data_IF_820384304792
#
_entry.id   IF_820384304792
#
_cell.length_a   1.000
_cell.length_b   1.000
_cell.length_c   1.000
_cell.angle_alpha   90.00
_cell.angle_beta   90.00
_cell.angle_gamma   90.00
#
_symmetry.space_group_name_H-M   'P 1'
#
loop_
_entity.id
_entity.type
_entity.pdbx_description
1 polymer ?
#
# COMPACT_ATOMS: atom_id res chain seq x y z
N UNK A 1 37.27 10.66 6.96
CA UNK A 1 36.17 9.56 7.46
C UNK A 1 34.64 9.53 7.30
N UNK A 2 34.69 8.73 6.50
CA UNK A 2 33.12 9.48 5.75
C UNK A 2 32.43 8.35 6.73
N UNK A 3 31.49 9.42 7.05
CA UNK A 3 30.32 8.67 8.15
C UNK A 3 29.30 7.37 7.16
N UNK A 4 29.46 6.30 7.51
CA UNK A 4 28.69 5.67 6.19
C UNK A 4 26.81 5.98 6.68
N UNK A 5 26.11 6.17 5.80
CA UNK A 5 24.64 6.71 6.69
C UNK A 5 23.90 5.49 7.50
N UNK A 6 23.40 5.31 8.00
CA UNK A 6 22.60 4.59 8.39
C UNK A 6 21.71 3.20 7.64
N UNK A 7 21.69 2.19 8.27
CA UNK A 7 21.00 1.51 7.19
C UNK A 7 20.63 -0.02 8.34
N UNK A 8 19.85 -0.72 7.35
CA UNK A 8 19.28 -1.97 8.28
C UNK A 8 20.49 -3.10 7.73
N UNK A 9 21.04 -3.77 9.00
CA UNK A 9 21.99 -4.63 8.69
C UNK A 9 20.60 -6.03 8.79
N UNK A 10 19.71 -5.96 9.93
CA UNK A 10 18.48 -7.38 9.73
C UNK A 10 17.56 -6.65 9.98
N UNK A 11 16.68 -7.94 8.85
CA UNK A 11 14.86 -7.75 9.47
C UNK A 11 15.17 -8.86 9.80
N UNK A 12 14.03 -9.40 11.03
CA UNK A 12 13.25 -10.46 10.98
C UNK A 12 11.83 -10.51 11.09
N UNK A 13 11.08 -11.30 10.65
CA UNK A 13 9.45 -11.26 10.53
C UNK A 13 9.48 -12.38 11.84
N UNK A 14 8.56 -11.89 12.36
CA UNK A 14 7.57 -12.81 14.04
C UNK A 14 6.65 -12.82 13.47
N UNK A 15 5.86 -13.65 13.10
CA UNK A 15 4.91 -14.13 12.49
C UNK A 15 3.51 -13.96 12.95
N UNK A 16 3.80 -14.80 14.39
CA UNK A 16 2.81 -14.79 15.40
C UNK A 16 2.62 -13.60 16.18
N UNK A 17 3.08 -12.90 16.12
CA UNK A 17 3.27 -11.19 16.49
C UNK A 17 2.61 -10.16 15.41
N UNK A 18 2.56 -10.51 14.16
CA UNK A 18 2.47 -9.52 13.18
C UNK A 18 3.55 -8.29 13.03
N UNK A 19 4.59 -8.65 13.33
CA UNK A 19 5.72 -7.45 13.81
C UNK A 19 6.94 -8.13 12.71
N UNK A 20 7.83 -7.49 12.47
CA UNK A 20 9.24 -7.31 12.27
C UNK A 20 10.14 -6.51 12.90
N UNK A 21 11.27 -7.21 13.32
CA UNK A 21 12.43 -6.87 14.19
C UNK A 21 13.57 -6.02 13.32
N UNK A 22 13.82 -5.16 13.63
CA UNK A 22 14.46 -4.47 12.57
C UNK A 22 16.14 -4.28 13.42
N UNK A 23 17.45 -4.21 12.75
CA UNK A 23 18.37 -3.50 13.70
C UNK A 23 19.31 -3.27 12.78
N UNK A 24 19.53 -1.79 13.00
CA UNK A 24 20.37 -0.72 11.91
C UNK A 24 21.47 -0.69 12.64
N UNK A 25 22.56 -0.08 11.55
CA UNK A 25 23.89 0.27 11.93
C UNK A 25 24.08 0.77 13.25
N UNK A 26 23.58 1.69 13.52
CA UNK A 26 23.98 2.87 14.87
C UNK A 26 23.66 1.96 15.93
N UNK A 27 23.28 0.31 15.74
CA UNK A 27 23.05 -0.12 17.00
C UNK A 27 21.82 -0.32 17.28
N UNK A 28 20.83 0.84 16.42
CA UNK A 28 19.29 0.59 17.04
C UNK A 28 18.39 -0.49 16.88
N UNK A 29 17.56 -0.66 17.74
CA UNK A 29 17.05 -2.03 17.92
C UNK A 29 15.70 -1.60 17.68
N UNK A 30 14.45 -1.93 16.59
CA UNK A 30 13.19 -1.11 16.87
C UNK A 30 12.08 -2.70 15.94
N UNK A 31 11.16 -2.64 16.82
CA UNK A 31 9.79 -3.21 16.56
C UNK A 31 9.24 -2.72 15.66
N UNK A 32 8.91 -3.41 14.59
CA UNK A 32 7.41 -2.27 13.14
C UNK A 32 6.15 -3.48 13.07
N UNK A 33 5.26 -3.32 13.39
CA UNK A 33 4.10 -4.00 13.18
C UNK A 33 3.70 -4.09 11.68
N UNK A 34 3.87 -5.07 10.94
CA UNK A 34 3.41 -5.62 10.08
C UNK A 34 1.79 -5.53 9.29
N UNK A 35 1.52 -5.60 8.07
CA UNK A 35 0.05 -5.46 7.83
C UNK A 35 -0.63 -4.21 7.59
N UNK A 36 -1.80 -3.99 6.96
CA UNK A 36 -2.49 -2.76 6.74
C UNK A 36 -2.53 -1.94 7.64
N UNK A 37 -2.23 -0.51 7.01
CA UNK A 37 -2.88 0.73 7.71
C UNK A 37 -3.95 1.03 7.17
N UNK A 38 -4.49 2.35 7.66
CA UNK A 38 -5.27 2.92 7.09
C UNK A 38 -5.30 4.70 7.05
N UNK A 39 -4.35 5.12 7.89
CA UNK A 39 -3.63 6.64 7.51
C UNK A 39 -2.57 7.28 7.22
N UNK A 40 -2.19 7.74 6.72
CA UNK A 40 -0.75 8.21 6.58
C UNK A 40 -0.08 8.26 8.17
N UNK A 41 -0.62 8.37 8.85
CA UNK A 41 -0.31 8.93 10.90
C UNK A 41 0.30 7.33 11.08
N UNK A 42 -0.38 6.22 11.30
CA UNK A 42 -0.27 5.13 11.23
C UNK A 42 0.99 4.60 10.16
N UNK A 43 1.20 4.92 9.37
CA UNK A 43 2.21 4.75 8.19
C UNK A 43 3.79 5.24 9.01
N UNK A 44 3.42 6.12 9.23
CA UNK A 44 4.50 7.09 9.64
C UNK A 44 5.35 6.71 10.99
N UNK A 45 4.32 6.51 11.95
CA UNK A 45 4.39 5.84 13.22
C UNK A 45 4.94 4.59 13.26
N UNK A 46 4.71 3.95 12.24
CA UNK A 46 5.21 2.24 11.89
C UNK A 46 6.63 2.78 11.36
N UNK A 47 6.98 3.24 10.44
CA UNK A 47 8.51 3.81 9.91
C UNK A 47 9.49 4.54 10.16
N UNK A 48 8.73 5.07 11.69
CA UNK A 48 9.69 6.48 12.70
C UNK A 48 11.27 5.66 12.52
N UNK A 49 11.28 4.56 12.80
CA UNK A 49 12.53 3.55 13.07
C UNK A 49 13.14 3.16 12.27
N UNK A 50 13.09 3.51 10.85
CA UNK A 50 13.32 2.88 9.93
C UNK A 50 14.24 4.06 9.43
N UNK A 51 15.80 3.78 9.04
CA UNK A 51 16.43 5.24 8.88
C UNK A 51 16.05 6.00 7.35
N UNK A 52 16.13 6.58 7.21
CA UNK A 52 15.90 7.77 6.72
C UNK A 52 16.41 7.68 5.01
N UNK A 53 17.44 6.87 5.05
CA UNK A 53 18.44 6.61 3.59
C UNK A 53 17.33 5.28 3.25
N UNK A 54 17.12 4.09 3.73
CA UNK A 54 15.98 2.91 3.34
C UNK A 54 15.48 3.24 2.33
N UNK A 55 15.53 2.40 0.95
CA UNK A 55 14.76 2.12 -0.24
C UNK A 55 13.23 2.00 0.34
N UNK A 56 11.87 2.75 0.10
CA UNK A 56 10.61 2.29 -0.38
C UNK A 56 10.59 1.56 -1.41
N UNK A 57 10.25 0.01 -1.41
CA UNK A 57 9.82 -0.90 -2.57
C UNK A 57 8.57 -1.10 -2.39
N UNK A 58 7.63 -1.72 -3.65
CA UNK A 58 6.70 -1.80 -3.88
C UNK A 58 6.60 -3.64 -4.12
N UNK A 59 6.30 -4.52 -3.96
CA UNK A 59 5.97 -5.84 -4.25
C UNK A 59 4.98 -5.39 -5.78
N UNK A 60 5.63 -6.33 -6.69
CA UNK A 60 5.02 -6.23 -8.20
C UNK A 60 4.45 -7.73 -8.58
N UNK A 61 3.44 -8.06 -8.99
CA UNK A 61 3.10 -9.27 -9.30
C UNK A 61 4.13 -9.77 -10.29
N UNK A 62 4.92 -10.80 -10.45
CA UNK A 62 6.06 -11.48 -11.68
C UNK A 62 7.23 -10.92 -11.95
N UNK A 63 7.23 -9.69 -11.10
CA UNK A 63 8.41 -8.13 -11.49
C UNK A 63 9.20 -8.16 -10.08
N UNK A 64 8.87 -8.88 -8.97
CA UNK A 64 9.99 -8.57 -7.95
C UNK A 64 9.37 -6.72 -6.94
N UNK A 65 10.65 -6.73 -6.56
CA UNK A 65 10.52 -5.10 -5.97
C UNK A 65 10.61 -4.66 -7.00
N UNK A 66 10.21 -3.20 -6.65
CA UNK A 66 10.31 -1.62 -7.18
C UNK A 66 10.17 -0.48 -6.58
N UNK A 67 11.05 0.21 -7.35
CA UNK A 67 10.99 1.88 -6.57
C UNK A 67 9.11 2.21 -6.32
N UNK A 68 8.58 3.43 -5.09
CA UNK A 68 7.54 3.63 -4.81
C UNK A 68 7.54 5.12 -5.53
N UNK A 69 6.72 5.41 -5.82
CA UNK A 69 5.69 6.44 -6.16
C UNK A 69 4.93 6.78 -5.03
N UNK A 70 4.25 8.45 -4.27
CA UNK A 70 3.36 9.27 -4.20
C UNK A 70 2.84 10.06 -4.97
N UNK A 71 1.53 9.92 -4.72
CA UNK A 71 0.76 10.97 -4.96
C UNK A 71 -0.43 11.33 -4.15
N UNK A 72 -1.07 12.84 -3.95
CA UNK A 72 -2.32 13.43 -3.49
C UNK A 72 -3.58 12.80 -4.75
N UNK A 73 -4.47 12.26 -4.11
CA UNK A 73 -5.44 12.51 -5.36
C UNK A 73 -6.93 12.10 -4.51
N UNK A 74 -7.99 12.44 -5.54
CA UNK A 74 -9.12 11.44 -5.09
C UNK A 74 -9.18 10.55 -5.19
N UNK A 75 -9.80 9.67 -4.28
CA UNK A 75 -10.11 8.16 -4.70
C UNK A 75 -11.72 8.03 -3.82
N UNK A 76 -12.30 6.78 -4.21
CA UNK A 76 -14.14 6.26 -4.18
C UNK A 76 -14.06 5.08 -3.38
N UNK A 77 -14.66 4.74 -2.47
CA UNK A 77 -15.10 3.94 -1.88
C UNK A 77 -16.33 3.11 -2.77
N UNK A 78 -15.84 1.96 -2.99
CA UNK A 78 -16.89 0.80 -3.82
C UNK A 78 -17.03 -0.61 -3.11
N UNK A 79 -18.32 -0.47 -2.50
CA UNK A 79 -19.11 -1.54 -2.28
C UNK A 79 -19.09 -2.97 -3.03
N UNK A 80 -19.25 -3.88 -2.79
CA UNK A 80 -19.34 -5.25 -3.70
C UNK A 80 -18.18 -5.43 -4.38
N UNK A 81 -16.76 -4.78 -4.51
CA UNK A 81 -15.67 -5.33 -5.19
C UNK A 81 -15.59 -6.78 -4.95
N UNK A 82 -14.60 -7.37 -5.81
CA UNK A 82 -13.66 -8.74 -4.96
C UNK A 82 -13.27 -8.31 -4.17
N UNK A 83 -12.75 -8.87 -3.14
CA UNK A 83 -11.79 -9.06 -2.24
C UNK A 83 -10.31 -8.22 -2.46
N UNK A 84 -9.72 -9.10 -3.54
CA UNK A 84 -8.12 -8.96 -4.06
C UNK A 84 -8.14 -7.56 -4.43
N UNK A 85 -9.28 -6.69 -5.19
CA UNK A 85 -9.34 -5.30 -5.23
C UNK A 85 -9.41 -4.50 -4.45
N UNK A 86 -9.38 -4.66 -3.20
CA UNK A 86 -9.42 -3.75 -2.47
C UNK A 86 -10.82 -2.82 -2.58
N UNK A 87 -11.00 -1.72 -1.14
CA UNK A 87 -12.43 -1.03 -1.68
C UNK A 87 -12.14 0.16 -2.05
N UNK A 88 -11.40 0.56 -2.02
CA UNK A 88 -11.05 2.45 -2.94
C UNK A 88 -10.20 2.03 -4.89
N UNK A 89 -10.97 2.54 -5.14
CA UNK A 89 -10.11 3.16 -6.69
C UNK A 89 -10.18 4.68 -6.81
N UNK A 90 -9.07 4.92 -7.54
CA UNK A 90 -8.74 6.45 -8.19
C UNK A 90 -10.69 6.62 -9.26
N UNK A 91 -10.80 8.11 -8.67
CA UNK A 91 -12.36 8.47 -8.93
C UNK A 91 -12.54 8.21 -10.63
N UNK A 92 -11.88 8.44 -11.33
CA UNK A 92 -12.13 8.14 -12.53
C UNK A 92 -12.21 6.53 -12.96
N UNK A 93 -11.55 5.96 -12.27
CA UNK A 93 -11.79 3.97 -12.60
C UNK A 93 -13.08 3.52 -11.66
N UNK A 94 -13.32 4.18 -10.62
CA UNK A 94 -14.26 4.03 -9.77
C UNK A 94 -15.84 4.51 -10.35
N UNK A 95 -15.90 5.16 -11.30
CA UNK A 95 -16.78 5.99 -12.03
C UNK A 95 -16.75 4.71 -13.56
N UNK A 96 -15.58 4.31 -13.71
CA UNK A 96 -15.69 3.33 -14.94
C UNK A 96 -16.49 2.05 -14.73
N UNK A 97 -15.95 1.84 -13.46
CA UNK A 97 -16.31 -0.11 -12.42
C UNK A 97 -17.66 0.30 -12.38
N UNK A 98 -18.31 1.31 -12.10
CA UNK A 98 -19.62 1.80 -11.96
C UNK A 98 -20.63 1.88 -13.25
N UNK A 99 -20.22 2.43 -14.02
CA UNK A 99 -20.80 2.31 -15.48
C UNK A 99 -20.37 0.90 -16.55
N UNK A 100 -19.59 -0.31 -15.73
CA UNK A 100 -19.71 -1.20 -16.46
C UNK A 100 -18.63 -1.06 -17.14
N UNK A 101 -17.36 -0.57 -17.24
CA UNK A 101 -16.42 -0.16 -17.72
C UNK A 101 -15.15 -0.78 -17.45
N UNK A 102 -15.19 -0.70 -16.28
CA UNK A 102 -13.46 -1.03 -15.96
C UNK A 102 -12.77 -1.56 -16.19
N UNK A 103 -12.15 -2.35 -15.28
CA UNK A 103 -10.97 -2.94 -15.19
C UNK A 103 -11.63 -4.66 -15.13
N UNK A 104 -12.64 -4.90 -14.26
CA UNK A 104 -13.52 -6.03 -14.00
C UNK A 104 -14.60 -6.67 -15.58
N UNK A 105 -13.58 -7.16 -16.76
CA UNK A 105 -14.66 -7.72 -17.21
C UNK A 105 -15.77 -8.86 -17.03
N UNK A 106 -16.95 -8.11 -16.40
CA UNK A 106 -17.92 -8.93 -15.81
C UNK A 106 -18.12 -9.80 -16.85
N UNK A 107 -17.90 -10.35 -17.96
CA UNK A 107 -18.24 -11.32 -19.17
C UNK A 107 -18.39 -12.84 -18.94
N UNK A 108 -17.79 -13.11 -17.57
CA UNK A 108 -17.60 -14.54 -17.40
C UNK A 108 -17.96 -15.25 -15.67
N UNK A 109 -18.43 -13.85 -14.94
CA UNK A 109 -19.00 -14.63 -13.61
C UNK A 109 -20.62 -14.36 -13.57
N UNK A 110 -21.58 -15.77 -13.31
CA UNK A 110 -22.85 -15.28 -13.06
C UNK A 110 -23.12 -14.84 -11.95
N UNK A 111 -24.14 -13.39 -12.45
CA UNK A 111 -24.40 -12.50 -11.79
C UNK A 111 -23.65 -11.38 -9.81
N UNK A 112 -23.03 -10.77 -10.71
CA UNK A 112 -22.21 -9.60 -9.87
C UNK A 112 -23.45 -8.30 -9.79
N UNK A 113 -23.69 -8.18 -8.42
CA UNK A 113 -24.41 -6.91 -8.12
C UNK A 113 -23.17 -5.60 -8.25
N UNK A 114 -23.71 -5.03 -9.47
CA UNK A 114 -22.87 -3.95 -10.23
C UNK A 114 -22.15 -2.73 -8.33
N UNK A 115 -21.04 -2.87 -8.62
CA UNK A 115 -20.39 -2.09 -7.56
C UNK A 115 -20.78 -0.78 -7.00
N UNK A 116 -21.08 -0.07 -6.01
CA UNK A 116 -22.19 1.26 -5.83
C UNK A 116 -20.72 2.01 -4.58
N UNK A 117 -21.01 3.20 -5.11
CA UNK A 117 -20.01 3.96 -4.47
C UNK A 117 -20.80 3.97 -2.66
N UNK A 118 -19.63 4.44 -2.16
CA UNK A 118 -19.79 4.24 -0.29
C UNK A 118 -19.44 5.89 0.16
N UNK A 119 -20.62 6.65 0.15
CA UNK A 119 -20.40 8.40 0.39
C UNK A 119 -19.54 9.11 -0.62
N UNK A 120 -19.15 10.35 -0.31
CA UNK A 120 -18.63 11.16 -1.21
C UNK A 120 -17.14 10.51 -1.30
N UNK A 121 -16.33 10.80 -2.75
CA UNK A 121 -14.65 10.63 -2.79
C UNK A 121 -14.46 11.26 -1.85
N UNK A 122 -13.15 10.83 -1.12
CA UNK A 122 -12.22 11.43 -0.28
C UNK A 122 -10.56 11.60 -0.91
N UNK A 123 -9.83 12.85 -0.31
CA UNK A 123 -8.71 13.23 -0.78
C UNK A 123 -7.58 12.03 -0.50
N UNK A 124 -6.75 11.22 -0.16
CA UNK A 124 -6.02 10.40 -0.13
C UNK A 124 -4.50 10.26 -0.91
N UNK A 125 -3.32 10.23 0.61
CA UNK A 125 -2.80 9.66 -0.03
C UNK A 125 -2.13 8.41 -0.87
N UNK A 126 -1.56 8.74 -2.18
CA UNK A 126 -1.69 6.86 -2.70
C UNK A 126 -0.25 6.62 -3.34
N UNK A 127 0.09 5.95 -2.39
CA UNK A 127 1.78 5.07 -2.87
C UNK A 127 1.27 3.96 -3.81
N UNK A 128 2.37 4.18 -4.62
CA UNK A 128 2.31 3.35 -6.01
C UNK A 128 2.96 2.97 -6.78
N UNK A 129 3.27 1.75 -7.34
CA UNK A 129 4.40 1.26 -7.97
C UNK A 129 5.07 2.01 -8.79
N UNK A 130 6.27 2.39 -9.12
CA UNK A 130 6.44 3.28 -10.34
C UNK A 130 6.73 2.55 -11.56
N UNK A 131 5.98 3.32 -12.60
CA UNK A 131 5.75 2.67 -13.72
C UNK A 131 4.43 1.93 -13.88
N UNK A 132 3.30 2.22 -13.13
CA UNK A 132 2.23 2.09 -13.25
C UNK A 132 1.41 3.03 -13.26
#
# INVERSE_FOLDING_TARGET
>A
MTDDPPHIIEAVPVDEAGLTWIRCSDESTAEISTGPVSTVGELLDRLQHVPRATPLLTDGYEGGYTGAGVRVTEVQELAGLPTHVGSFLLSADAAAEVAGRGISGWSQMQDPQRPAPVGDPVTAVVLYRQGR
#
